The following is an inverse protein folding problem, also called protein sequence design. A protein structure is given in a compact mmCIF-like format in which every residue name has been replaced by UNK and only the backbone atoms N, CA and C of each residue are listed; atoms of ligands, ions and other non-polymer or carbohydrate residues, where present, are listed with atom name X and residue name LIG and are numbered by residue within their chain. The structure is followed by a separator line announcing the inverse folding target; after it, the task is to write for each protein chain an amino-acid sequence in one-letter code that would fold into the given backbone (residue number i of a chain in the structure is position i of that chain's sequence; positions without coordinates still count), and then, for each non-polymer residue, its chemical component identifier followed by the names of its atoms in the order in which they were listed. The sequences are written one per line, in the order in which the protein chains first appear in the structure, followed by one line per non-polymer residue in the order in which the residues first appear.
data_IF_282709964490
#
_entry.id   IF_282709964490
#
_cell.length_a   1.000
_cell.length_b   1.000
_cell.length_c   1.000
_cell.angle_alpha   90.00
_cell.angle_beta   90.00
_cell.angle_gamma   90.00
#
_symmetry.space_group_name_H-M   'P 1'
#
loop_
_entity.id
_entity.type
_entity.pdbx_description
1 polymer ?
#
# COMPACT_ATOMS: atom_id res chain seq x y z
N UNK A 1 6.74 23.01 8.02
CA UNK A 1 8.19 22.22 6.87
C UNK A 1 8.57 20.73 7.63
N UNK A 2 8.62 20.71 9.23
CA UNK A 2 8.61 19.13 9.22
C UNK A 2 7.44 18.18 9.55
N UNK A 3 6.35 18.98 9.59
CA UNK A 3 5.02 18.33 9.40
C UNK A 3 4.72 17.34 7.64
N UNK A 4 5.19 18.73 7.05
CA UNK A 4 5.33 18.08 5.77
C UNK A 4 5.65 17.28 4.80
N UNK A 5 7.11 17.44 5.79
CA UNK A 5 8.05 16.76 5.50
C UNK A 5 7.65 14.91 5.86
N UNK A 6 7.19 15.08 7.26
CA UNK A 6 6.65 13.34 7.84
C UNK A 6 5.56 12.96 7.26
N UNK A 7 4.44 13.80 6.68
CA UNK A 7 3.67 13.99 6.16
C UNK A 7 3.78 12.74 4.78
N UNK A 8 4.95 13.43 3.86
CA UNK A 8 5.55 12.85 2.70
C UNK A 8 5.63 11.41 3.10
N UNK A 9 6.76 11.30 4.01
CA UNK A 9 7.39 10.33 4.36
C UNK A 9 6.72 8.99 4.53
N UNK A 10 5.56 9.71 5.57
CA UNK A 10 4.24 8.54 5.82
C UNK A 10 3.42 7.88 4.63
N UNK A 11 3.38 8.64 3.87
CA UNK A 11 2.16 7.96 2.55
C UNK A 11 3.80 7.54 1.26
N UNK A 12 5.08 7.68 1.83
CA UNK A 12 5.75 7.16 0.92
C UNK A 12 6.26 5.72 1.45
N UNK A 13 6.35 5.77 2.63
CA UNK A 13 6.61 4.63 3.11
C UNK A 13 5.48 3.39 2.93
N UNK A 14 4.44 3.76 3.19
CA UNK A 14 2.93 3.04 2.50
C UNK A 14 3.23 2.65 1.42
N UNK A 15 3.54 3.27 0.51
CA UNK A 15 3.50 3.04 -1.18
C UNK A 15 4.48 1.96 -1.35
N UNK A 16 4.91 2.22 -0.52
CA UNK A 16 6.68 1.25 -0.85
C UNK A 16 6.18 -0.29 -0.33
N UNK A 17 5.72 0.15 1.15
CA UNK A 17 5.49 -1.38 1.75
C UNK A 17 4.24 -2.28 0.96
N UNK A 18 3.35 -1.31 0.14
CA UNK A 18 2.22 -2.06 -0.87
C UNK A 18 3.44 -2.94 -2.08
N UNK A 19 4.39 -2.01 -2.72
CA UNK A 19 5.29 -1.95 -3.83
C UNK A 19 5.98 -3.82 -3.06
N UNK A 20 6.42 -3.76 -2.02
CA UNK A 20 7.18 -5.02 -1.16
C UNK A 20 6.07 -6.40 -1.47
N UNK A 21 5.06 -5.90 -0.98
CA UNK A 21 4.02 -6.34 -0.98
C UNK A 21 3.32 -7.41 -2.63
N UNK A 22 3.84 -6.75 -3.05
CA UNK A 22 3.34 -7.48 -4.63
C UNK A 22 4.25 -7.72 -4.84
N UNK A 23 5.75 -7.49 -4.93
CA UNK A 23 7.12 -8.73 -5.17
C UNK A 23 6.88 -9.59 -4.25
N UNK A 24 6.68 -9.87 -2.84
CA UNK A 24 6.85 -10.75 -2.36
C UNK A 24 5.40 -12.20 -2.98
N UNK A 25 4.92 -11.48 -3.27
CA UNK A 25 3.61 -12.67 -3.94
C UNK A 25 4.13 -13.15 -5.67
N UNK A 26 5.29 -12.55 -6.07
CA UNK A 26 5.90 -13.08 -7.19
C UNK A 26 6.59 -14.09 -6.89
N UNK A 27 7.31 -14.10 -5.65
CA UNK A 27 8.73 -15.33 -5.01
C UNK A 27 7.95 -15.79 -3.87
N UNK A 28 8.52 -17.04 -3.78
CA UNK A 28 8.14 -18.17 -2.52
C UNK A 28 8.66 -17.36 -1.29
N UNK A 29 8.05 -17.29 -0.42
CA UNK A 29 8.53 -16.54 0.72
C UNK A 29 8.10 -17.61 2.26
N UNK A 30 8.57 -17.25 3.45
CA UNK A 30 8.00 -18.23 4.47
C UNK A 30 6.93 -16.83 5.08
N UNK A 31 5.80 -16.54 4.80
CA UNK A 31 5.04 -15.90 5.66
C UNK A 31 4.79 -16.11 7.55
N UNK A 32 5.45 -16.54 7.77
CA UNK A 32 5.98 -16.35 9.04
C UNK A 32 6.64 -15.50 9.78
N UNK A 33 7.67 -15.25 9.01
CA UNK A 33 8.54 -14.58 9.53
C UNK A 33 8.22 -12.77 9.89
N UNK A 34 8.64 -12.45 10.86
CA UNK A 34 8.13 -11.31 11.25
C UNK A 34 7.84 -10.23 10.54
N UNK A 35 8.77 -9.93 10.06
CA UNK A 35 9.06 -8.61 9.06
C UNK A 35 7.96 -9.10 8.09
N UNK A 36 8.02 -9.66 7.32
CA UNK A 36 6.49 -10.70 6.01
C UNK A 36 5.44 -10.57 6.56
N UNK A 37 5.45 -11.07 8.13
CA UNK A 37 4.21 -10.67 8.65
C UNK A 37 3.54 -9.18 8.72
N UNK A 38 4.27 -8.49 9.17
CA UNK A 38 4.35 -7.08 9.48
C UNK A 38 3.99 -6.79 8.18
N UNK A 39 4.31 -6.42 7.30
CA UNK A 39 4.42 -6.47 5.41
C UNK A 39 2.79 -6.35 5.62
N UNK A 40 2.20 -7.82 5.38
CA UNK A 40 1.05 -8.52 5.07
C UNK A 40 0.02 -7.79 5.88
N UNK A 41 0.50 -7.50 7.45
CA UNK A 41 -0.57 -7.02 7.90
C UNK A 41 -1.07 -5.61 7.81
N UNK A 42 0.09 -4.49 7.66
CA UNK A 42 -0.09 -3.78 7.29
C UNK A 42 -0.72 -3.04 5.99
N UNK A 43 -0.14 -4.00 5.08
CA UNK A 43 -0.50 -3.92 3.72
C UNK A 43 -2.24 -4.61 3.68
N UNK A 44 -2.73 -5.47 4.32
CA UNK A 44 -3.97 -5.69 4.43
C UNK A 44 -5.15 -5.05 4.49
N UNK A 45 -4.46 -3.84 5.70
CA UNK A 45 -5.51 -2.57 6.46
C UNK A 45 -5.42 -1.66 5.36
N UNK A 46 -5.03 -1.36 4.52
CA UNK A 46 -5.23 -0.68 3.45
C UNK A 46 -6.03 -1.62 2.42
N UNK A 47 -5.48 -2.98 1.82
CA UNK A 47 -6.34 -3.30 0.84
C UNK A 47 -7.44 -3.99 1.06
N UNK A 48 -7.90 -4.38 2.15
CA UNK A 48 -8.96 -5.35 2.20
C UNK A 48 -9.98 -4.74 1.78
N UNK A 49 -10.18 -2.93 2.34
CA UNK A 49 -11.72 -2.06 1.81
C UNK A 49 -11.18 -2.16 0.52
N UNK A 50 -10.31 -1.87 0.15
CA UNK A 50 -10.47 -1.67 -1.76
C UNK A 50 -10.72 -3.00 -2.21
N UNK A 51 -9.85 -4.09 -2.19
CA UNK A 51 -10.48 -5.39 -2.15
C UNK A 51 -12.38 -6.01 -2.36
N UNK A 52 -13.07 -5.44 -1.33
CA UNK A 52 -14.35 -5.57 -0.84
C UNK A 52 -15.09 -4.58 -2.03
N UNK A 53 -14.48 -3.54 -2.71
CA UNK A 53 -15.57 -3.18 -3.84
C UNK A 53 -14.70 -3.43 -5.11
N UNK A 54 -13.47 -3.59 -5.39
CA UNK A 54 -12.55 -3.84 -6.73
C UNK A 54 -12.40 -5.18 -6.89
N UNK A 55 -13.27 -5.92 -7.96
CA UNK A 55 -12.87 -7.38 -8.44
C UNK A 55 -11.65 -7.59 -9.06
N UNK A 56 -10.91 -8.81 -9.26
CA UNK A 56 -10.11 -8.85 -9.98
C UNK A 56 -10.59 -8.88 -11.41
N UNK A 57 -9.79 -8.44 -12.78
CA UNK A 57 -9.86 -8.16 -13.83
C UNK A 57 -8.77 -9.62 -14.14
N UNK A 58 -9.28 -10.48 -15.19
CA UNK A 58 -8.76 -11.80 -15.99
C UNK A 58 -7.85 -12.50 -14.67
N UNK A 59 -8.39 -12.48 -13.33
CA UNK A 59 -8.45 -13.19 -12.49
C UNK A 59 -6.54 -12.17 -12.16
N UNK A 60 -6.42 -11.29 -12.15
CA UNK A 60 -5.18 -10.66 -11.66
C UNK A 60 -5.43 -9.83 -10.55
N UNK A 61 -5.28 -9.71 -9.11
CA UNK A 61 -5.77 -8.82 -8.48
C UNK A 61 -4.87 -7.21 -8.64
N UNK A 62 -5.99 -6.65 -8.79
CA UNK A 62 -5.65 -4.88 -9.03
C UNK A 62 -5.84 -4.20 -8.20
N UNK A 63 -6.05 -4.29 -6.58
CA UNK A 63 -6.26 -3.79 -5.34
C UNK A 63 -4.74 -3.19 -5.29
N UNK A 64 -3.71 -3.43 -5.38
CA UNK A 64 -2.61 -2.88 -5.04
C UNK A 64 -2.07 -1.73 -5.99
N UNK A 65 -2.09 -1.27 -7.11
CA UNK A 65 -2.35 -0.37 -8.10
C UNK A 65 -3.42 0.50 -7.59
N UNK A 66 -5.03 0.34 -7.57
CA UNK A 66 -5.74 0.87 -6.99
C UNK A 66 -5.24 1.95 -5.56
N UNK A 67 -4.75 1.00 -4.65
CA UNK A 67 -4.44 1.12 -3.24
C UNK A 67 -3.08 2.61 -3.58
N UNK A 68 -2.68 2.27 -4.44
CA UNK A 68 -0.54 3.02 -4.55
C UNK A 68 -1.41 4.43 -5.08
N UNK A 69 -2.27 4.64 -6.23
CA UNK A 69 -3.29 5.61 -6.63
C UNK A 69 -4.05 6.24 -5.63
N UNK A 70 -4.54 5.61 -5.02
CA UNK A 70 -5.42 6.37 -3.75
C UNK A 70 -4.09 7.38 -2.59
N UNK A 71 -3.15 6.20 -2.61
CA UNK A 71 -2.34 7.10 -1.73
C UNK A 71 -1.88 8.33 -2.32
N UNK A 72 -1.06 7.83 -3.38
CA UNK A 72 -0.70 9.34 -3.77
C UNK A 72 -1.31 10.54 -3.63
N UNK A 73 -2.83 10.17 -4.22
CA UNK A 73 -3.96 10.76 -4.62
C UNK A 73 -4.26 11.69 -3.52
N UNK A 74 -4.29 11.18 -2.48
CA UNK A 74 -4.76 11.73 -0.78
C UNK A 74 -3.45 12.38 -0.04
N UNK A 75 -2.30 11.78 -0.93
CA UNK A 75 -0.95 12.60 -0.03
C UNK A 75 -1.38 14.17 -1.08
N UNK A 76 -1.61 14.02 -1.71
CA UNK A 76 -1.12 15.17 -2.55
C UNK A 76 -2.25 16.35 -2.35
N UNK A 77 -4.06 15.52 -2.02
CA UNK A 77 -4.92 16.47 -1.25
C UNK A 77 -4.35 17.15 -0.31
N UNK A 78 -3.51 16.55 0.60
CA UNK A 78 -3.52 16.68 1.77
C UNK A 78 -2.25 17.62 1.61
N UNK A 79 -1.35 17.39 0.92
CA UNK A 79 -0.01 18.40 0.97
C UNK A 79 -0.58 19.90 0.51
N UNK A 80 -1.41 20.09 -0.64
CA UNK A 80 -1.91 21.26 -1.04
C UNK A 80 -2.65 21.71 -0.10
N UNK A 81 -3.20 22.07 0.84
CA UNK A 81 -4.59 21.85 1.89
C UNK A 81 -3.03 22.45 3.06
N UNK A 82 -2.12 21.99 3.23
CA UNK A 82 -1.49 22.70 4.08
C UNK A 82 -0.20 23.92 3.35
#
# INVERSE_FOLDING_TARGET
MQMISIIHMTFEILTYIIFIRVILSWFSHNPYQPIIKLIYQISDTILSPIRSIVSPIGGVDISPIIAIFMIQLIKNIILKSL
#
